data_IF_857028441711
#
_entry.id   IF_857028441711
#
_cell.length_a   1.000
_cell.length_b   1.000
_cell.length_c   1.000
_cell.angle_alpha   90.00
_cell.angle_beta   90.00
_cell.angle_gamma   90.00
#
_symmetry.space_group_name_H-M   'P 1'
#
loop_
_entity.id
_entity.type
_entity.pdbx_description
1 polymer ?
#
# COMPACT_ATOMS: atom_id res chain seq x y z
N UNK A 1 27.11 4.03 16.72
CA UNK A 1 26.67 5.21 16.48
C UNK A 1 25.14 4.95 15.97
N UNK A 2 23.58 4.62 16.17
CA UNK A 2 22.80 4.50 15.63
C UNK A 2 22.27 5.35 14.82
N UNK A 3 21.91 5.31 13.27
CA UNK A 3 21.47 6.25 12.32
C UNK A 3 20.55 6.84 13.17
N UNK A 4 20.43 7.64 13.90
CA UNK A 4 19.03 8.57 14.57
C UNK A 4 18.08 8.63 13.10
N UNK A 5 17.19 7.87 13.15
CA UNK A 5 15.86 7.81 12.42
C UNK A 5 15.53 9.43 11.65
N UNK A 6 15.99 10.44 10.47
CA UNK A 6 15.53 10.99 10.03
C UNK A 6 13.67 11.27 9.92
N UNK A 7 13.64 12.11 10.79
CA UNK A 7 12.04 12.52 10.90
C UNK A 7 11.81 13.04 9.53
N UNK A 8 11.01 12.21 8.48
CA UNK A 8 10.73 12.44 7.42
C UNK A 8 9.74 13.34 7.12
N UNK A 9 9.51 14.30 6.55
CA UNK A 9 8.22 15.09 6.80
C UNK A 9 7.56 14.86 5.32
N UNK A 10 6.25 15.38 5.68
CA UNK A 10 5.40 15.03 4.33
C UNK A 10 5.76 15.38 3.01
N UNK A 11 6.23 16.72 3.06
CA UNK A 11 6.36 17.56 2.26
C UNK A 11 8.13 16.78 1.58
N UNK A 12 8.67 16.23 2.06
CA UNK A 12 9.73 15.23 1.50
C UNK A 12 9.40 14.24 0.79
N UNK A 13 8.00 13.32 1.57
CA UNK A 13 7.31 12.52 1.25
C UNK A 13 6.90 12.61 -0.40
N UNK A 14 6.31 13.83 -0.26
CA UNK A 14 5.91 14.51 -2.28
C UNK A 14 6.79 14.28 -2.48
N UNK A 15 7.82 15.13 -2.26
CA UNK A 15 9.46 15.42 -3.05
C UNK A 15 9.63 13.80 -3.86
N UNK A 16 9.86 12.84 -2.72
CA UNK A 16 10.17 11.21 -2.92
C UNK A 16 9.10 10.96 -3.97
N UNK A 17 7.80 10.87 -4.11
CA UNK A 17 7.48 10.47 -4.94
C UNK A 17 7.14 11.08 -6.27
N UNK A 18 7.12 12.36 -5.85
CA UNK A 18 7.79 13.13 -7.47
C UNK A 18 8.42 12.77 -8.18
N UNK A 19 9.79 12.40 -7.84
CA UNK A 19 11.17 12.11 -8.25
C UNK A 19 11.04 10.50 -8.70
N UNK A 20 10.17 9.82 -8.02
CA UNK A 20 9.77 8.40 -8.23
C UNK A 20 9.25 8.46 -9.64
N UNK A 21 8.29 9.12 -9.82
CA UNK A 21 7.15 8.86 -10.94
C UNK A 21 8.07 9.71 -12.14
N UNK A 22 8.84 11.18 -12.40
CA UNK A 22 9.44 11.66 -12.63
C UNK A 22 10.47 10.62 -13.35
N UNK A 23 11.20 9.89 -12.95
CA UNK A 23 12.20 9.10 -13.17
C UNK A 23 11.63 7.30 -14.15
N UNK A 24 10.74 6.96 -13.27
CA UNK A 24 10.21 5.54 -13.97
C UNK A 24 8.70 5.68 -15.12
N UNK A 25 7.83 6.29 -14.28
CA UNK A 25 6.44 6.65 -14.76
C UNK A 25 6.00 7.55 -15.69
N UNK A 26 5.85 8.00 -16.74
CA UNK A 26 6.25 9.15 -17.84
C UNK A 26 4.79 9.19 -17.43
N UNK A 27 3.38 8.63 -17.68
CA UNK A 27 2.42 8.82 -17.27
C UNK A 27 0.90 8.42 -16.64
N UNK A 28 0.86 7.43 -15.99
CA UNK A 28 0.33 6.50 -14.92
C UNK A 28 0.45 6.32 -13.74
N UNK A 29 0.12 7.06 -12.33
CA UNK A 29 -0.24 7.07 -11.18
C UNK A 29 -1.44 5.96 -10.74
N UNK A 30 -1.97 5.17 -11.44
CA UNK A 30 -3.65 5.24 -11.27
C UNK A 30 -3.18 3.70 -10.53
N UNK A 31 -2.25 2.78 -10.45
CA UNK A 31 -1.62 1.27 -10.34
C UNK A 31 -1.30 0.90 -8.71
N UNK A 32 -0.69 2.22 -8.51
CA UNK A 32 0.03 2.62 -7.10
C UNK A 32 -1.46 2.14 -5.79
N UNK A 33 -1.52 1.72 -5.19
CA UNK A 33 -2.11 1.11 -4.13
C UNK A 33 -1.27 1.53 -2.68
N UNK A 34 -2.09 2.00 -1.74
CA UNK A 34 -1.46 2.35 -0.17
C UNK A 34 -2.13 1.47 0.94
N UNK A 35 -1.97 1.16 1.89
CA UNK A 35 -3.03 0.47 2.54
C UNK A 35 -2.11 1.51 4.57
N UNK A 36 -3.05 1.96 5.36
CA UNK A 36 -3.16 2.24 6.67
C UNK A 36 -3.44 1.45 7.34
N UNK A 37 -2.61 0.89 8.35
CA UNK A 37 -3.35 0.48 9.39
C UNK A 37 -3.31 0.78 10.85
N UNK A 38 -3.99 0.72 11.96
CA UNK A 38 -4.25 0.91 13.20
C UNK A 38 -5.01 -0.01 13.86
N UNK A 39 -4.93 -0.54 15.08
CA UNK A 39 -6.00 -0.96 15.71
C UNK A 39 -6.98 -1.95 15.74
N UNK A 40 -6.95 -3.06 14.51
CA UNK A 40 -7.81 -3.85 13.46
C UNK A 40 -8.62 -3.27 12.82
N UNK A 41 -7.95 -1.45 12.41
CA UNK A 41 -8.58 -0.91 11.48
C UNK A 41 -7.43 -0.97 10.21
N UNK A 42 -7.96 -0.67 8.99
CA UNK A 42 -7.34 -0.92 7.84
C UNK A 42 -8.45 -0.10 7.07
N UNK A 43 -7.59 1.43 6.36
CA UNK A 43 -7.99 2.48 5.45
C UNK A 43 -6.86 2.23 4.08
N UNK A 44 -7.48 2.02 2.59
CA UNK A 44 -6.57 1.45 1.81
C UNK A 44 -6.98 2.20 0.54
N UNK A 45 -6.57 2.63 -0.42
CA UNK A 45 -6.76 3.69 -1.29
C UNK A 45 -5.88 3.88 -2.38
N UNK A 46 -5.93 4.51 -3.37
CA UNK A 46 -5.04 4.38 -4.53
C UNK A 46 -4.26 5.95 -5.06
N UNK A 47 -3.31 6.30 -5.63
CA UNK A 47 -3.09 7.04 -5.84
C UNK A 47 -1.95 7.93 -4.86
N UNK A 48 -0.39 7.96 -5.52
CA UNK A 48 0.57 9.14 -4.84
C UNK A 48 -0.02 9.97 -3.85
N UNK A 49 -1.06 10.77 -4.24
CA UNK A 49 -1.91 12.45 -3.89
C UNK A 49 -2.64 11.69 -3.01
N UNK A 50 -3.70 11.10 -3.00
CA UNK A 50 -4.46 10.19 -2.07
C UNK A 50 -3.79 9.80 -0.86
N UNK A 51 -2.44 8.86 -1.12
CA UNK A 51 -1.80 8.73 0.22
C UNK A 51 -1.14 9.40 1.03
N UNK A 52 -1.06 10.58 0.45
CA UNK A 52 -0.11 11.54 0.72
C UNK A 52 -1.52 12.69 1.62
N UNK A 53 -2.60 12.86 1.37
CA UNK A 53 -4.08 13.15 1.79
C UNK A 53 -4.14 12.13 3.08
N UNK A 54 -4.24 10.70 2.76
CA UNK A 54 -4.47 10.00 3.57
C UNK A 54 -3.73 10.10 5.34
N UNK A 55 -2.16 10.06 5.00
CA UNK A 55 -1.43 10.36 6.09
C UNK A 55 -2.25 11.65 6.42
N UNK A 56 -2.12 12.80 5.97
CA UNK A 56 -2.61 14.13 6.47
C UNK A 56 -3.75 13.90 7.66
N UNK A 57 -5.18 12.85 6.79
CA UNK A 57 -5.94 12.99 7.94
C UNK A 57 -6.18 12.15 9.06
N UNK A 58 -4.93 11.62 9.82
CA UNK A 58 -4.75 10.88 10.90
C UNK A 58 -5.98 11.26 11.58
N UNK A 59 -6.40 12.44 12.06
CA UNK A 59 -7.13 12.89 12.85
C UNK A 59 -8.68 12.20 12.92
N UNK A 60 -8.85 12.20 11.58
CA UNK A 60 -10.08 11.70 11.09
C UNK A 60 -10.40 10.27 11.68
N UNK A 61 -9.21 9.29 10.99
CA UNK A 61 -8.91 8.14 11.53
C UNK A 61 -9.20 7.45 13.03
N UNK A 62 -8.00 8.34 13.58
CA UNK A 62 -8.35 8.18 15.25
C UNK A 62 -9.86 8.64 15.51
N UNK A 63 -10.46 9.43 15.01
CA UNK A 63 -11.99 9.34 15.84
C UNK A 63 -12.43 8.14 15.06
N UNK A 64 -12.39 7.61 13.73
CA UNK A 64 -13.03 6.51 13.62
C UNK A 64 -12.86 5.39 14.45
N UNK A 65 -11.74 5.14 14.73
CA UNK A 65 -11.24 4.04 16.02
C UNK A 65 -12.14 4.69 17.42
N UNK A 66 -11.91 5.87 17.74
CA UNK A 66 -12.79 5.98 18.86
C UNK A 66 -14.12 6.01 19.08
N UNK A 67 -15.31 6.24 17.69
CA UNK A 67 -16.51 5.76 17.33
C UNK A 67 -16.57 4.45 17.60
N UNK A 68 -15.77 3.73 17.50
CA UNK A 68 -15.98 2.23 17.33
C UNK A 68 -15.75 1.54 17.77
N UNK A 69 -14.77 1.86 18.85
CA UNK A 69 -14.21 0.91 20.26
C UNK A 69 -14.41 1.88 21.53
N UNK A 70 -14.83 3.22 21.36
CA UNK A 70 -14.97 4.11 22.73
C UNK A 70 -14.15 5.11 22.78
N UNK A 71 -14.43 5.83 23.28
CA UNK A 71 -13.48 7.14 23.61
C UNK A 71 -12.32 6.90 24.48
N UNK A 72 -12.50 6.04 25.15
CA UNK A 72 -10.82 5.85 26.48
C UNK A 72 -10.03 4.45 26.03
N UNK A 73 -10.52 4.22 24.43
CA UNK A 73 -9.16 3.61 23.90
C UNK A 73 -7.88 3.90 23.57
N UNK A 74 -7.31 3.93 24.22
CA UNK A 74 -5.43 3.79 24.05
C UNK A 74 -5.03 3.35 22.53
N UNK A 75 -4.64 4.27 22.04
CA UNK A 75 -4.18 3.93 20.13
C UNK A 75 -2.57 3.39 20.78
N UNK A 76 -2.32 2.35 21.29
CA UNK A 76 -0.85 1.35 21.44
C UNK A 76 0.18 1.54 20.59
N UNK A 77 -0.15 1.28 19.47
CA UNK A 77 0.50 1.21 18.07
C UNK A 77 0.50 2.44 17.15
N UNK A 78 1.39 3.08 16.92
CA UNK A 78 1.22 4.20 15.65
C UNK A 78 0.76 3.57 14.61
N UNK A 79 0.15 3.98 13.56
CA UNK A 79 -0.25 3.37 12.32
C UNK A 79 0.32 2.95 11.65
N UNK A 80 0.38 2.08 11.12
CA UNK A 80 1.47 1.51 10.28
C UNK A 80 1.30 1.50 8.39
N UNK A 81 1.67 2.10 7.91
CA UNK A 81 1.56 2.36 6.22
C UNK A 81 2.39 2.00 5.70
N UNK A 82 1.90 1.57 3.98
CA UNK A 82 2.73 1.24 3.05
C UNK A 82 2.10 1.95 1.72
N UNK A 83 2.78 2.05 0.98
CA UNK A 83 2.53 2.56 -0.56
C UNK A 83 2.96 1.92 -1.38
N UNK A 84 2.44 1.19 -2.33
CA UNK A 84 3.19 0.14 -3.39
C UNK A 84 2.90 0.57 -4.70
N UNK A 85 4.04 0.23 -5.87
CA UNK A 85 3.75 0.76 -6.96
C UNK A 85 3.98 -0.52 -7.68
N UNK A 86 3.42 -0.78 -9.08
CA UNK A 86 4.58 -1.70 -10.07
C UNK A 86 4.85 -1.29 -11.25
N UNK A 87 6.06 -1.31 -11.83
CA UNK A 87 6.36 -1.52 -13.03
C UNK A 87 7.40 -1.73 -13.25
N UNK A 88 6.73 -2.96 -14.65
CA UNK A 88 6.86 -4.18 -15.38
C UNK A 88 6.89 -4.84 -14.63
N UNK A 89 8.36 -5.93 -14.14
CA UNK A 89 8.52 -6.84 -13.08
C UNK A 89 8.68 -5.98 -11.78
N UNK A 90 9.01 -4.88 -11.30
CA UNK A 90 9.77 -4.49 -10.44
C UNK A 90 8.44 -3.87 -9.19
N UNK A 91 8.57 -4.09 -8.07
CA UNK A 91 7.63 -3.47 -6.99
C UNK A 91 8.88 -2.15 -6.43
N UNK A 92 7.79 -1.26 -6.86
CA UNK A 92 8.61 0.06 -5.52
C UNK A 92 7.44 0.49 -4.41
N UNK A 93 8.05 0.41 -3.25
CA UNK A 93 7.79 0.50 -2.14
C UNK A 93 8.00 1.52 -1.32
N UNK A 94 7.31 1.92 -0.60
CA UNK A 94 7.40 3.20 0.88
C UNK A 94 6.73 2.37 1.96
N UNK A 95 7.38 2.47 2.77
CA UNK A 95 6.88 1.91 4.02
C UNK A 95 6.92 2.94 5.38
N UNK A 96 6.12 3.14 6.03
CA UNK A 96 6.11 4.59 6.94
C UNK A 96 5.48 4.07 8.60
N UNK A 97 5.77 4.41 9.36
CA UNK A 97 4.83 4.51 11.00
C UNK A 97 4.96 6.46 11.05
N UNK A 98 3.80 6.72 10.52
CA UNK A 98 3.55 8.75 11.07
C UNK A 98 3.46 8.38 12.27
N UNK A 99 4.15 9.22 12.57
CA UNK A 99 3.38 9.81 14.09
C UNK A 99 2.73 10.71 14.56
N UNK A 100 2.26 10.44 15.72
CA UNK A 100 0.78 11.64 15.90
C UNK A 100 1.38 12.76 16.09
N UNK A 101 0.96 13.70 15.53
CA UNK A 101 0.38 15.12 15.29
C UNK A 101 -1.00 15.67 15.20
N UNK A 102 -1.58 16.86 15.89
CA UNK A 102 -2.20 17.75 15.44
C UNK A 102 -2.32 18.81 14.54
N UNK A 103 -1.11 19.11 14.02
CA UNK A 103 -0.90 19.96 12.96
C UNK A 103 -0.14 18.98 11.48
N UNK A 104 -0.96 18.90 10.59
CA UNK A 104 -1.13 18.84 8.89
C UNK A 104 1.03 19.25 8.82
N UNK A 105 1.58 20.36 8.87
CA UNK A 105 2.55 20.59 8.52
C UNK A 105 3.74 20.22 9.60
N UNK A 106 3.41 19.46 10.46
CA UNK A 106 4.61 18.97 11.42
C UNK A 106 4.48 17.37 11.60
N UNK A 107 3.49 16.92 10.65
CA UNK A 107 3.66 15.13 10.80
C UNK A 107 4.99 14.61 10.15
N UNK A 108 5.49 13.68 10.72
CA UNK A 108 6.96 13.42 10.58
C UNK A 108 6.29 11.89 10.60
N UNK A 109 7.26 10.96 9.75
CA UNK A 109 7.34 9.64 9.99
C UNK A 109 8.42 8.81 10.14
N UNK A 110 8.25 8.24 11.50
CA UNK A 110 8.81 7.43 12.31
C UNK A 110 9.38 6.12 11.45
N UNK A 111 10.13 5.61 11.41
CA UNK A 111 10.46 4.42 10.73
C UNK A 111 10.24 4.12 9.34
N UNK A 112 10.57 4.99 8.13
CA UNK A 112 10.61 5.64 6.98
C UNK A 112 11.30 4.57 6.08
N UNK A 113 10.65 3.64 5.37
CA UNK A 113 11.98 2.80 4.37
C UNK A 113 10.93 3.06 3.25
N UNK A 114 12.04 2.38 2.29
CA UNK A 114 11.64 3.02 0.91
C UNK A 114 12.70 2.38 0.08
N UNK A 115 11.95 1.43 -0.99
CA UNK A 115 13.12 0.60 -1.65
C UNK A 115 12.21 -0.25 -3.07
N UNK A 116 13.06 -1.00 -3.60
CA UNK A 116 12.62 -1.66 -4.57
C UNK A 116 12.61 -3.25 -4.69
N UNK A 117 12.03 -3.99 -5.29
CA UNK A 117 11.75 -5.72 -5.44
C UNK A 117 12.13 -5.59 -6.76
N UNK A 118 13.00 -6.79 -7.21
CA UNK A 118 13.30 -7.14 -8.45
C UNK A 118 13.21 -8.71 -8.51
N UNK A 119 12.84 -8.98 -9.36
CA UNK A 119 12.79 -10.62 -10.17
C UNK A 119 14.61 -11.16 -9.78
N UNK A 120 14.99 -10.32 -10.55
CA UNK A 120 16.14 -10.43 -11.17
C UNK A 120 17.11 -9.36 -10.47
N UNK A 121 18.82 -9.45 -10.69
CA UNK A 121 19.38 -8.29 -9.87
C UNK A 121 19.34 -7.55 -11.18
N UNK A 122 19.28 -6.05 -10.23
CA UNK A 122 18.93 -5.05 -11.51
C UNK A 122 20.38 -4.37 -11.85
N UNK A 123 20.90 -4.40 -13.10
CA UNK A 123 21.74 -4.08 -13.61
C UNK A 123 21.75 -2.34 -14.19
N UNK A 124 20.57 -2.17 -13.67
CA UNK A 124 20.26 -0.71 -14.41
C UNK A 124 20.48 0.39 -13.36
N UNK A 125 21.34 1.56 -13.88
CA UNK A 125 22.31 2.32 -13.28
C UNK A 125 20.63 3.39 -12.70
N UNK A 126 19.82 3.31 -13.51
CA UNK A 126 18.36 4.29 -13.24
C UNK A 126 18.08 4.37 -11.93
N UNK A 127 17.95 3.14 -10.88
CA UNK A 127 17.87 2.62 -9.24
C UNK A 127 18.90 3.64 -8.72
N UNK A 128 20.25 3.14 -8.89
CA UNK A 128 21.03 4.62 -8.67
C UNK A 128 21.12 5.65 -8.23
N UNK A 129 20.87 6.16 -9.17
CA UNK A 129 20.50 7.64 -9.56
C UNK A 129 19.05 8.33 -9.06
N UNK A 130 17.84 7.50 -8.41
CA UNK A 130 16.73 7.90 -8.26
C UNK A 130 17.44 8.10 -6.87
N UNK A 131 17.72 6.60 -6.03
CA UNK A 131 18.36 7.12 -4.31
C UNK A 131 19.22 7.96 -4.30
N UNK A 132 19.81 8.24 -5.32
CA UNK A 132 20.68 9.74 -5.19
C UNK A 132 20.52 10.77 -4.85
N UNK A 133 19.31 11.15 -5.73
CA UNK A 133 18.01 12.13 -5.68
C UNK A 133 17.49 12.32 -5.33
N UNK A 134 16.38 11.26 -4.12
CA UNK A 134 16.11 11.50 -3.13
C UNK A 134 16.67 11.41 -1.76
N UNK A 135 18.39 11.21 -1.64
CA UNK A 135 19.32 11.40 -1.00
C UNK A 135 18.94 10.17 0.55
N UNK A 136 18.62 8.83 -0.13
CA UNK A 136 18.60 8.07 0.82
C UNK A 136 19.26 6.69 -0.25
N UNK A 137 20.50 6.55 0.07
CA UNK A 137 21.61 5.43 -0.48
C UNK A 137 21.04 4.25 0.28
N UNK A 138 20.39 3.35 -0.42
CA UNK A 138 20.47 2.05 -0.15
C UNK A 138 22.01 1.59 0.78
N UNK A 139 21.90 0.49 2.12
CA UNK A 139 23.53 0.25 2.13
C UNK A 139 24.08 -1.07 1.83
N UNK A 140 23.15 -1.54 1.12
CA UNK A 140 23.04 -3.08 0.39
C UNK A 140 22.21 -3.26 -0.68
N UNK A 141 22.52 -3.88 -1.07
CA UNK A 141 21.29 -5.12 -2.11
C UNK A 141 21.50 -6.30 -1.30
N UNK A 142 19.97 -6.73 -0.63
CA UNK A 142 19.70 -7.57 -0.18
C UNK A 142 19.61 -9.18 -0.91
N UNK A 143 19.47 -9.76 -0.91
CA UNK A 143 19.43 -11.29 -1.46
C UNK A 143 18.16 -12.13 -0.32
N UNK A 144 17.02 -12.31 -1.06
CA UNK A 144 15.76 -13.27 -0.14
C UNK A 144 15.80 -14.23 -0.83
N UNK A 145 16.77 -15.38 0.27
CA UNK A 145 16.26 -16.91 -0.02
C UNK A 145 14.91 -17.26 0.07
N UNK A 146 14.39 -17.17 -1.15
CA UNK A 146 12.91 -17.99 -0.98
C UNK A 146 11.90 -17.35 -2.15
N UNK A 147 10.62 -17.91 -2.44
CA UNK A 147 9.60 -17.10 -3.25
C UNK A 147 9.01 -16.11 -2.29
N UNK A 148 9.13 -14.83 -2.78
CA UNK A 148 8.47 -13.66 -2.10
C UNK A 148 7.00 -13.89 -2.25
N UNK A 149 6.80 -14.71 -3.45
CA UNK A 149 5.32 -14.72 -3.95
C UNK A 149 4.99 -15.89 -4.14
N UNK A 150 3.52 -15.67 -3.21
CA UNK A 150 3.07 -17.77 -3.28
C UNK A 150 1.25 -16.85 -4.45
N UNK A 151 1.17 -18.00 -4.77
CA UNK A 151 -0.27 -17.90 -5.46
C UNK A 151 -0.97 -19.09 -4.94
N UNK A 152 -2.16 -18.63 -4.41
CA UNK A 152 -3.16 -19.37 -3.72
C UNK A 152 -4.24 -19.44 -4.36
N UNK A 153 -4.56 -20.84 -5.15
CA UNK A 153 -5.90 -20.83 -5.93
C UNK A 153 -7.34 -20.86 -5.11
N UNK A 154 -8.47 -19.96 -5.54
CA UNK A 154 -9.17 -19.57 -4.80
C UNK A 154 -10.55 -20.32 -5.36
N UNK A 155 -10.81 -21.31 -4.86
CA UNK A 155 -12.12 -22.44 -5.42
C UNK A 155 -13.22 -22.06 -4.30
N UNK A 156 -14.46 -22.10 -4.81
CA UNK A 156 -15.89 -21.80 -4.18
C UNK A 156 -15.57 -20.61 -2.91
N UNK A 157 -15.10 -19.83 -3.43
CA UNK A 157 -14.96 -18.45 -2.44
C UNK A 157 -15.42 -17.30 -2.75
N UNK A 158 -16.85 -16.94 -1.91
CA UNK A 158 -17.77 -15.80 -2.10
C UNK A 158 -17.21 -14.70 -0.94
N UNK A 159 -16.61 -13.20 -2.18
CA UNK A 159 -16.52 -12.57 -1.27
C UNK A 159 -17.71 -11.56 -0.73
N UNK A 160 -17.93 -10.62 0.37
CA UNK A 160 -18.68 -9.50 0.60
C UNK A 160 -18.06 -8.61 0.09
N UNK A 161 -18.17 -7.89 -0.93
CA UNK A 161 -17.80 -6.63 -1.45
C UNK A 161 -18.72 -5.28 -0.29
N UNK A 162 -17.86 -4.34 0.43
CA UNK A 162 -18.30 -3.87 0.96
C UNK A 162 -18.35 -2.54 0.23
N UNK A 163 -17.72 -2.27 -0.47
CA UNK A 163 -17.93 -0.95 -1.56
C UNK A 163 -17.08 -1.00 -2.45
N UNK A 164 -16.14 -0.20 -3.26
CA UNK A 164 -15.38 0.46 -4.02
C UNK A 164 -14.25 1.51 -3.82
N UNK A 165 -13.05 1.24 -4.48
CA UNK A 165 -12.25 2.63 -5.06
C UNK A 165 -12.85 3.43 -6.39
N UNK A 166 -13.05 4.37 -6.60
CA UNK A 166 -13.48 5.00 -8.07
C UNK A 166 -12.29 5.89 -8.29
N UNK A 167 -11.75 6.18 -9.34
CA UNK A 167 -11.35 7.40 -9.90
C UNK A 167 -11.96 8.24 -11.09
N UNK A 168 -11.40 9.10 -11.63
CA UNK A 168 -12.08 9.86 -12.72
C UNK A 168 -11.66 10.19 -13.77
N UNK A 169 -11.28 9.25 -14.86
CA UNK A 169 -10.74 9.71 -16.35
C UNK A 169 -11.29 10.34 -17.17
N UNK A 170 -11.17 12.14 -17.33
CA UNK A 170 -11.68 12.62 -18.55
C UNK A 170 -13.45 13.03 -17.36
N UNK A 171 -14.30 12.54 -18.43
CA UNK A 171 -16.08 12.75 -17.42
C UNK A 171 -16.03 11.75 -17.04
N UNK A 172 -15.61 10.42 -17.46
CA UNK A 172 -16.04 9.02 -16.73
C UNK A 172 -15.65 8.32 -15.61
N UNK A 173 -16.18 7.75 -14.78
CA UNK A 173 -15.82 7.85 -13.20
C UNK A 173 -15.11 6.19 -13.55
N UNK A 174 -14.37 5.05 -12.83
CA UNK A 174 -13.54 3.92 -13.11
C UNK A 174 -13.15 3.49 -11.67
N UNK A 175 -13.70 2.10 -11.17
CA UNK A 175 -13.51 1.58 -10.77
C UNK A 175 -12.39 0.89 -10.69
N UNK A 176 -11.14 1.33 -9.58
CA UNK A 176 -9.72 0.39 -9.31
C UNK A 176 -9.62 -0.30 -8.78
N UNK A 177 -10.60 -0.55 -7.64
CA UNK A 177 -10.61 -1.56 -7.10
C UNK A 177 -11.54 -2.13 -5.96
N UNK A 178 -11.76 -3.11 -5.48
CA UNK A 178 -13.15 -3.88 -5.01
C UNK A 178 -12.73 -3.84 -3.65
N UNK A 179 -13.69 -3.39 -2.48
CA UNK A 179 -12.72 -3.58 -1.00
C UNK A 179 -14.07 -4.15 -0.35
N UNK A 180 -13.73 -5.32 0.23
CA UNK A 180 -14.66 -6.37 0.74
C UNK A 180 -13.91 -7.08 1.72
N UNK A 181 -14.95 -8.19 2.89
CA UNK A 181 -13.94 -8.52 3.67
C UNK A 181 -12.94 -9.82 3.41
N UNK A 182 -12.23 -10.38 3.91
CA UNK A 182 -11.54 -11.17 3.76
C UNK A 182 -12.87 -12.85 4.42
N UNK A 183 -12.93 -13.61 3.39
CA UNK A 183 -13.37 -15.20 3.79
C UNK A 183 -12.85 -15.77 4.79
N UNK A 184 -13.27 -16.25 5.98
CA UNK A 184 -12.57 -16.93 6.94
C UNK A 184 -11.71 -18.22 6.70
N UNK A 185 -12.07 -18.85 5.67
CA UNK A 185 -11.11 -19.85 5.40
C UNK A 185 -9.86 -19.34 4.11
N UNK A 186 -9.83 -17.95 3.73
CA UNK A 186 -8.85 -17.47 3.15
C UNK A 186 -7.41 -17.13 4.44
N UNK A 187 -8.38 -16.20 5.58
CA UNK A 187 -7.09 -16.13 6.97
C UNK A 187 -6.35 -17.34 7.41
N UNK A 188 -6.84 -18.74 7.18
CA UNK A 188 -6.05 -20.17 7.38
C UNK A 188 -4.82 -19.94 6.62
N UNK A 189 -5.06 -20.04 5.17
CA UNK A 189 -4.15 -20.44 4.11
C UNK A 189 -2.75 -19.16 3.78
N UNK A 190 -3.78 -17.71 4.29
CA UNK A 190 -2.57 -16.61 3.90
C UNK A 190 -2.47 -16.17 5.17
N UNK A 191 -0.81 -15.70 5.16
CA UNK A 191 -0.55 -15.23 6.65
C UNK A 191 -0.88 -14.24 7.32
N UNK A 192 -1.87 -13.09 5.70
CA UNK A 192 -2.30 -12.49 6.41
C UNK A 192 -3.31 -12.32 7.45
N UNK A 193 -3.34 -11.94 8.53
CA UNK A 193 -3.59 -12.49 10.01
C UNK A 193 -4.08 -10.64 10.39
N UNK A 194 -3.63 -9.69 9.76
CA UNK A 194 -3.86 -8.44 10.39
C UNK A 194 -5.04 -7.18 9.84
N UNK A 195 -5.38 -8.01 8.48
CA UNK A 195 -6.05 -7.04 7.49
C UNK A 195 -7.44 -7.87 7.18
N UNK A 196 -8.45 -7.61 8.14
CA UNK A 196 -9.62 -8.21 8.08
C UNK A 196 -10.72 -7.53 6.72
N UNK A 197 -9.70 -6.74 5.63
CA UNK A 197 -10.44 -6.63 4.48
C UNK A 197 -9.64 -6.03 3.48
N UNK A 198 -9.72 -6.61 2.36
CA UNK A 198 -8.82 -6.49 1.06
C UNK A 198 -9.44 -5.44 0.20
N UNK A 199 -8.39 -5.17 -0.65
CA UNK A 199 -8.37 -4.43 -1.88
C UNK A 199 -8.03 -5.59 -2.75
N UNK A 200 -9.28 -5.58 -4.17
CA UNK A 200 -9.19 -6.46 -5.48
C UNK A 200 -8.41 -5.91 -6.25
N UNK A 201 -7.19 -5.58 -6.98
CA UNK A 201 -6.35 -4.35 -7.59
C UNK A 201 -6.88 -5.10 -9.34
N UNK A 202 -7.84 -4.26 -9.53
CA UNK A 202 -8.48 -3.94 -10.79
C UNK A 202 -7.66 -3.53 -11.99
N UNK A 203 -6.86 -4.21 -12.18
CA UNK A 203 -5.53 -4.12 -13.36
C UNK A 203 -6.37 -3.31 -14.40
N UNK A 204 -7.14 -3.79 -15.27
CA UNK A 204 -7.93 -2.74 -15.89
C UNK A 204 -8.95 -1.94 -15.13
N UNK A 205 -8.72 -0.43 -15.67
CA UNK A 205 -9.93 0.70 -14.98
C UNK A 205 -11.39 0.24 -15.38
N UNK A 206 -12.40 0.13 -14.85
CA UNK A 206 -13.64 -0.42 -15.14
C UNK A 206 -13.90 0.74 -15.24
N UNK A 207 -15.42 1.22 -16.27
CA UNK A 207 -16.41 1.78 -16.09
C UNK A 207 -17.14 1.77 -15.45
N UNK A 208 -17.88 2.51 -14.31
CA UNK A 208 -19.24 2.28 -13.02
C UNK A 208 -19.93 1.93 -14.29
N UNK A 209 -20.86 1.01 -14.37
CA UNK A 209 -22.03 0.74 -14.22
C UNK A 209 -22.47 -0.65 -13.77
N UNK A 210 -23.91 -0.88 -13.70
CA UNK A 210 -24.43 -1.63 -13.09
C UNK A 210 -24.43 -3.77 -13.08
N UNK A 211 -23.75 -3.79 -14.22
CA UNK A 211 -23.95 -4.90 -15.09
C UNK A 211 -22.95 -6.15 -14.79
N UNK A 212 -21.68 -5.87 -14.26
CA UNK A 212 -21.03 -6.43 -13.73
C UNK A 212 -20.99 -7.59 -12.07
N UNK A 213 -20.75 -8.36 -12.65
CA UNK A 213 -20.55 -9.69 -11.62
C UNK A 213 -19.09 -9.74 -11.20
N UNK A 214 -18.91 -9.65 -9.85
CA UNK A 214 -17.36 -10.14 -9.96
C UNK A 214 -16.69 -10.88 -9.31
N UNK A 215 -15.95 -11.68 -10.06
CA UNK A 215 -15.63 -13.22 -9.42
C UNK A 215 -13.82 -13.41 -9.64
N UNK A 216 -13.55 -14.31 -8.28
CA UNK A 216 -11.92 -14.01 -7.84
C UNK A 216 -11.85 -15.09 -7.70
N UNK A 217 -11.04 -16.06 -8.07
CA UNK A 217 -10.47 -17.12 -8.75
C UNK A 217 -9.03 -17.50 -7.91
N UNK A 218 -7.90 -16.63 -7.77
CA UNK A 218 -6.99 -16.17 -7.44
C UNK A 218 -6.66 -15.66 -6.42
N UNK A 219 -5.06 -15.87 -5.22
CA UNK A 219 -4.97 -14.73 -5.06
C UNK A 219 -3.42 -14.85 -5.26
N UNK A 220 -2.33 -13.94 -5.35
CA UNK A 220 -0.96 -13.89 -5.49
C UNK A 220 -0.91 -13.13 -4.23
N UNK A 221 0.08 -13.46 -2.67
CA UNK A 221 0.42 -13.15 -1.62
C UNK A 221 2.03 -12.47 -2.27
N UNK A 222 2.30 -10.96 -2.15
CA UNK A 222 3.82 -11.24 -1.98
C UNK A 222 3.97 -10.70 -1.05
N UNK A 223 5.57 -11.03 -0.45
CA UNK A 223 5.80 -10.67 0.94
C UNK A 223 6.69 -9.48 0.73
N UNK A 224 6.74 -8.52 1.18
CA UNK A 224 7.57 -7.16 1.70
C UNK A 224 8.78 -7.93 2.56
N UNK A 225 9.67 -7.75 2.01
CA UNK A 225 11.27 -7.97 2.32
C UNK A 225 12.01 -7.37 3.65
N UNK A 226 10.98 -6.53 4.68
CA UNK A 226 11.63 -5.91 5.31
C UNK A 226 11.42 -5.45 6.70
N UNK A 227 12.45 -5.17 7.38
CA UNK A 227 12.53 -4.46 8.62
C UNK A 227 11.12 -4.94 9.87
N UNK A 228 11.10 -4.15 10.68
CA UNK A 228 9.82 -3.93 11.96
C UNK A 228 7.99 -4.08 11.34
N UNK A 229 7.86 -3.52 9.96
CA UNK A 229 7.10 -3.67 9.79
C UNK A 229 6.34 -4.45 8.39
N UNK A 230 6.19 -5.84 8.74
CA UNK A 230 5.80 -6.79 7.74
C UNK A 230 4.70 -6.70 6.69
N UNK A 231 4.57 -6.24 5.53
CA UNK A 231 3.61 -5.65 4.31
C UNK A 231 3.55 -7.23 3.57
N UNK A 232 2.41 -7.00 3.51
CA UNK A 232 1.87 -8.02 2.23
C UNK A 232 1.51 -7.63 1.27
N UNK A 233 1.55 -7.73 0.07
CA UNK A 233 0.98 -7.03 -1.39
C UNK A 233 -0.47 -8.13 -1.46
N UNK A 234 -0.92 -7.88 -1.84
CA UNK A 234 -2.46 -8.92 -2.30
C UNK A 234 -3.09 -8.61 -3.71
N UNK A 235 -2.41 -9.70 -4.69
CA UNK A 235 -2.77 -9.22 -6.19
C UNK A 235 -4.07 -10.07 -6.19
N UNK A 236 -4.63 -10.48 -6.87
CA UNK A 236 -6.30 -11.12 -6.83
C UNK A 236 -6.93 -11.36 -8.14
N UNK A 237 -6.63 -12.54 -8.73
CA UNK A 237 -6.80 -12.78 -10.20
C UNK A 237 -8.61 -13.15 -10.07
N UNK A 238 -9.47 -12.31 -11.13
CA UNK A 238 -10.52 -12.69 -11.27
C UNK A 238 -10.82 -12.24 -12.30
N UNK A 239 -12.37 -12.88 -12.73
CA UNK A 239 -13.47 -12.00 -14.37
C UNK A 239 -13.83 -11.21 -13.75
N UNK A 240 -14.01 -10.19 -14.15
CA UNK A 240 -14.64 -8.79 -13.87
C UNK A 240 -15.27 -8.70 -15.23
#
# INVERSE_FOLDING_TARGET
MEATLNDVTIDKLKDILLIYYNTFINYSHYHSVFNISASGLSWVGYGPNNFVKALQNQNIRYSQIRKKFGDEVYIHHREAACFIDEIGDTIFYICAQPNKSSNVNELTLDYFDVGFIFSDIPFNQIYNEFFKEIKYVPESLEEVNGGLTQTFPLKNITFSEEGFIATKYGDENYILGLYGKIPQQLKKNTIVNRHDKIIVNLRNSHEINQMHNYSIYNVKVTQIPLGSFPAYILDFGGNW
#
